data_IF_083837085839
#
_entry.id   IF_083837085839
#
_cell.length_a   1.000
_cell.length_b   1.000
_cell.length_c   1.000
_cell.angle_alpha   90.00
_cell.angle_beta   90.00
_cell.angle_gamma   90.00
#
_symmetry.space_group_name_H-M   'P 1'
#
loop_
_entity.id
_entity.type
_entity.pdbx_description
1 polymer ?
#
# COMPACT_ATOMS: atom_id res chain seq x y z
N UNK A 1 4.73 2.08 -6.17
CA UNK A 1 4.22 2.03 -5.44
C UNK A 1 3.97 1.09 -4.24
N UNK A 2 4.24 0.99 -3.17
CA UNK A 2 5.12 0.38 -2.02
C UNK A 2 3.52 -0.04 -1.56
N UNK A 3 3.15 -1.25 -1.57
CA UNK A 3 2.03 -1.61 -1.01
C UNK A 3 2.07 -3.18 -0.05
N UNK A 4 1.38 -3.22 1.00
CA UNK A 4 1.66 -4.21 2.20
C UNK A 4 -0.15 -4.29 2.76
N UNK A 5 -0.31 -5.23 3.63
CA UNK A 5 -1.17 -5.47 4.45
C UNK A 5 -0.71 -6.16 5.86
N UNK A 6 -1.82 -6.01 6.56
CA UNK A 6 -2.03 -6.46 7.95
C UNK A 6 -2.63 -8.20 8.32
N UNK A 7 -2.35 -8.56 9.07
CA UNK A 7 -2.53 -9.89 9.70
C UNK A 7 -4.01 -10.68 9.60
N UNK A 8 -4.81 -9.69 9.04
CA UNK A 8 -6.25 -10.38 9.38
C UNK A 8 -6.16 -10.77 7.67
N UNK A 9 -7.31 -12.05 7.95
CA UNK A 9 -7.01 -13.13 6.90
C UNK A 9 -7.84 -12.81 5.55
N UNK A 10 -8.58 -11.94 5.68
CA UNK A 10 -9.19 -10.95 4.27
C UNK A 10 -8.35 -10.17 3.91
N UNK A 11 -7.19 -9.56 4.32
CA UNK A 11 -6.33 -8.45 3.96
C UNK A 11 -5.48 -8.48 2.66
N UNK A 12 -4.72 -10.00 2.56
CA UNK A 12 -4.36 -10.12 1.68
C UNK A 12 -5.19 -10.25 0.04
N UNK A 13 -6.06 -10.70 0.05
CA UNK A 13 -7.07 -10.94 -1.25
C UNK A 13 -7.28 -9.59 -1.61
N UNK A 14 -7.72 -8.55 -0.51
CA UNK A 14 -7.73 -6.97 -0.86
C UNK A 14 -6.80 -6.17 -1.19
N UNK A 15 -5.61 -7.08 -0.54
CA UNK A 15 -4.51 -6.30 -1.56
C UNK A 15 -4.20 -6.46 -3.17
N UNK A 16 -4.34 -7.68 -3.19
CA UNK A 16 -3.87 -8.11 -4.29
C UNK A 16 -5.23 -7.36 -5.33
N UNK A 17 -6.14 -7.06 -4.59
CA UNK A 17 -7.63 -6.04 -5.75
C UNK A 17 -6.86 -5.48 -6.01
N UNK A 18 -6.11 -4.24 -5.23
CA UNK A 18 -5.55 -2.91 -4.97
C UNK A 18 -4.35 -3.11 -5.75
N UNK A 19 -3.57 -3.89 -5.40
CA UNK A 19 -2.76 -4.41 -6.81
C UNK A 19 -2.70 -3.95 -8.03
N UNK A 20 -4.04 -5.05 -8.32
CA UNK A 20 -4.57 -5.20 -10.02
C UNK A 20 -4.90 -3.90 -10.60
N UNK A 21 -5.77 -3.11 -9.52
CA UNK A 21 -6.27 -1.99 -10.13
C UNK A 21 -4.70 -0.91 -10.21
N UNK A 22 -4.34 -1.05 -9.39
CA UNK A 22 -2.66 -0.13 -9.68
C UNK A 22 -2.38 -0.45 -10.73
N UNK A 23 -1.50 -1.60 -11.31
CA UNK A 23 -1.36 -2.36 -12.49
C UNK A 23 -1.77 -2.15 -13.55
N UNK A 24 -3.52 -1.97 -13.75
CA UNK A 24 -3.65 -1.32 -14.70
C UNK A 24 -4.03 0.23 -14.86
N UNK A 25 -3.60 0.65 -14.02
CA UNK A 25 -3.30 2.54 -14.43
C UNK A 25 -2.23 2.77 -14.59
N UNK A 26 -0.99 1.75 -14.96
CA UNK A 26 0.34 2.38 -15.27
C UNK A 26 1.32 2.37 -14.26
N UNK A 27 0.95 1.83 -12.74
CA UNK A 27 1.55 1.99 -11.43
C UNK A 27 2.14 0.63 -11.54
N UNK A 28 3.85 1.00 -10.97
CA UNK A 28 5.12 -0.20 -10.34
C UNK A 28 4.37 -0.27 -9.52
N UNK A 29 4.46 -1.27 -8.91
CA UNK A 29 4.12 -1.72 -7.50
C UNK A 29 4.91 -2.48 -6.93
N UNK A 30 5.33 -2.38 -5.85
CA UNK A 30 6.06 -3.10 -5.19
C UNK A 30 5.59 -3.76 -3.49
N UNK A 31 5.34 -5.17 -3.63
CA UNK A 31 4.42 -6.11 -2.47
C UNK A 31 5.54 -6.38 -1.57
N UNK A 32 5.08 -5.85 -0.08
CA UNK A 32 6.09 -6.27 0.95
C UNK A 32 5.99 -7.20 1.75
N UNK A 33 4.09 -7.73 1.53
CA UNK A 33 3.80 -8.70 2.13
C UNK A 33 2.87 -8.64 3.24
N UNK A 34 2.89 -9.19 4.17
CA UNK A 34 2.18 -9.11 5.40
C UNK A 34 3.68 -8.45 6.57
N UNK A 35 3.01 -6.84 6.96
CA UNK A 35 3.40 -5.83 7.32
C UNK A 35 2.80 -5.11 8.47
N UNK A 36 3.28 -4.73 9.00
CA UNK A 36 3.13 -3.63 10.25
C UNK A 36 3.05 -1.96 9.47
N UNK A 37 2.29 -1.09 9.69
CA UNK A 37 1.96 0.17 9.35
C UNK A 37 3.74 1.07 9.35
N UNK A 38 4.26 0.78 10.41
CA UNK A 38 5.46 1.18 10.41
C UNK A 38 6.61 1.29 9.49
N UNK A 39 6.28 -0.34 9.23
CA UNK A 39 7.42 -1.12 8.04
C UNK A 39 7.07 -0.90 6.78
N UNK A 40 5.88 -0.39 6.42
CA UNK A 40 5.36 0.20 5.20
C UNK A 40 6.03 1.48 5.03
N UNK A 41 6.14 2.40 6.00
CA UNK A 41 6.64 3.95 5.60
C UNK A 41 8.04 3.56 5.54
N UNK A 42 8.86 2.95 6.45
CA UNK A 42 10.09 2.54 6.55
C UNK A 42 10.43 2.17 4.94
N UNK A 43 9.67 1.26 4.26
CA UNK A 43 9.95 0.61 3.20
C UNK A 43 9.82 1.61 1.81
N UNK A 44 9.19 2.74 2.15
CA UNK A 44 9.05 4.00 1.23
C UNK A 44 9.98 4.91 1.02
N UNK A 45 11.10 4.89 2.41
CA UNK A 45 12.43 5.35 2.00
C UNK A 45 13.46 4.80 1.52
N UNK A 46 13.50 3.31 2.14
CA UNK A 46 14.31 2.39 1.55
C UNK A 46 14.72 1.87 0.38
N UNK A 47 13.48 1.62 -0.38
CA UNK A 47 12.95 1.18 -1.52
C UNK A 47 12.73 2.69 -2.40
N UNK A 48 12.87 4.30 -1.63
CA UNK A 48 12.73 5.30 -2.46
C UNK A 48 11.45 5.26 -3.32
N UNK A 49 10.46 5.07 -2.63
CA UNK A 49 9.47 4.75 -3.89
C UNK A 49 8.57 6.16 -3.51
N UNK A 50 7.90 6.79 -4.41
CA UNK A 50 7.04 7.75 -4.41
C UNK A 50 5.59 7.69 -3.40
N UNK A 51 5.19 6.68 -3.30
CA UNK A 51 3.78 6.35 -2.71
C UNK A 51 3.60 5.54 -2.09
N UNK A 52 2.92 5.12 -0.94
CA UNK A 52 2.26 4.07 -0.35
C UNK A 52 0.90 3.22 -0.32
N UNK A 53 0.67 1.91 -0.12
CA UNK A 53 -0.37 1.92 0.39
C UNK A 53 -0.53 0.85 1.54
N UNK A 54 -1.75 1.03 2.46
CA UNK A 54 -1.10 -0.37 3.60
C UNK A 54 -2.73 -0.92 3.78
N UNK A 55 -2.90 -1.91 3.55
CA UNK A 55 -4.21 -2.43 3.59
C UNK A 55 -4.39 -2.90 5.02
N UNK A 56 -5.62 -2.38 5.97
CA UNK A 56 -5.48 -2.57 7.49
C UNK A 56 -6.75 -1.51 7.63
N UNK A 57 -7.26 -2.05 9.02
CA UNK A 57 -8.73 -1.69 9.51
C UNK A 57 -8.25 -0.76 10.83
N UNK A 58 -6.51 -0.71 11.24
CA UNK A 58 -5.75 -0.03 11.90
C UNK A 58 -6.24 -0.71 13.27
N UNK A 59 -6.77 -0.33 14.69
CA UNK A 59 -7.10 -1.00 15.67
C UNK A 59 -8.92 -1.15 15.79
N UNK A 60 -9.38 -0.91 14.99
CA UNK A 60 -11.01 -1.76 14.23
C UNK A 60 -10.73 -3.31 14.50
N UNK A 61 -12.38 -3.77 15.23
CA UNK A 61 -12.83 -5.17 15.06
C UNK A 61 -12.31 -5.75 13.83
N UNK A 62 -12.69 -6.98 14.31
CA UNK A 62 -12.11 -7.86 13.03
C UNK A 62 -13.40 -8.09 12.12
N UNK A 63 -13.43 -7.81 10.42
CA UNK A 63 -14.73 -7.78 9.83
C UNK A 63 -14.20 -6.53 9.04
N UNK A 64 -13.75 -5.66 9.99
CA UNK A 64 -13.49 -4.24 9.38
C UNK A 64 -11.91 -4.09 8.53
N UNK A 65 -11.85 -3.31 7.33
CA UNK A 65 -10.87 -2.85 6.88
C UNK A 65 -10.57 -1.72 6.32
N UNK A 66 -9.68 -1.17 5.66
CA UNK A 66 -9.55 0.03 4.48
C UNK A 66 -8.11 -0.18 4.21
N UNK A 67 -7.86 0.74 3.97
CA UNK A 67 -6.33 1.68 2.94
C UNK A 67 -5.92 2.72 3.27
N UNK A 68 -4.19 2.55 4.15
CA UNK A 68 -4.31 3.88 4.53
C UNK A 68 -2.88 4.06 3.11
N UNK A 69 -3.40 5.48 2.74
CA UNK A 69 -2.27 5.86 1.70
C UNK A 69 -1.80 7.04 1.84
N UNK A 70 -1.01 7.54 1.05
CA UNK A 70 0.27 8.23 1.15
C UNK A 70 1.29 8.66 -0.19
N UNK A 71 1.59 9.63 -0.54
CA UNK A 71 2.47 10.38 -1.62
C UNK A 71 3.92 10.78 -0.98
N UNK A 72 3.37 11.65 0.09
CA UNK A 72 4.83 11.99 0.87
C UNK A 72 5.64 11.17 1.89
N UNK A 73 6.59 11.10 1.41
CA UNK A 73 7.22 10.16 2.29
C UNK A 73 7.08 10.58 4.16
N UNK A 74 6.56 9.18 4.95
CA UNK A 74 6.54 9.38 6.44
C UNK A 74 5.09 9.98 6.46
N UNK A 75 3.86 10.57 5.45
CA UNK A 75 2.73 10.87 5.73
C UNK A 75 1.45 9.92 5.22
N UNK A 76 0.36 10.07 5.38
CA UNK A 76 -0.69 9.84 5.07
C UNK A 76 -1.22 10.68 4.01
N UNK A 77 -2.06 10.10 3.47
CA UNK A 77 -2.92 11.27 2.44
C UNK A 77 -3.22 12.58 3.81
N UNK A 78 -3.61 13.65 3.32
CA UNK A 78 -4.18 14.64 3.60
C UNK A 78 -5.57 14.76 3.53
N UNK A 79 -6.71 15.57 3.97
CA UNK A 79 -8.09 15.78 3.63
C UNK A 79 -8.02 16.16 2.33
N UNK A 80 -7.70 17.09 1.86
CA UNK A 80 -7.42 17.67 0.60
C UNK A 80 -7.43 16.68 -0.83
N UNK A 81 -6.02 15.55 -0.28
CA UNK A 81 -5.56 14.14 -1.51
C UNK A 81 -6.52 13.43 -1.12
N UNK A 82 -7.45 13.07 0.02
CA UNK A 82 -8.12 12.39 -0.17
C UNK A 82 -9.62 12.75 -0.66
N UNK A 83 -9.94 13.83 -0.85
CA UNK A 83 -11.36 14.35 -1.20
C UNK A 83 -10.81 14.41 -2.68
N UNK A 84 -9.60 14.88 -3.11
CA UNK A 84 -9.48 14.43 -5.01
C UNK A 84 -9.61 12.89 -4.98
N UNK A 85 -9.33 12.08 -4.29
CA UNK A 85 -9.15 10.80 -4.31
C UNK A 85 -10.98 10.23 -4.82
N UNK A 86 -11.53 10.54 -3.90
CA UNK A 86 -13.03 10.78 -4.26
C UNK A 86 -14.04 11.11 -4.97
N UNK A 87 -13.01 12.36 -5.53
CA UNK A 87 -13.66 12.76 -7.17
C UNK A 87 -13.20 12.00 -8.29
N UNK A 88 -12.03 11.64 -8.20
CA UNK A 88 -11.32 10.55 -9.18
C UNK A 88 -12.26 9.14 -9.19
N UNK A 89 -12.30 8.76 -8.20
CA UNK A 89 -13.53 7.37 -8.14
C UNK A 89 -15.03 7.79 -8.74
N UNK A 90 -15.44 8.58 -7.32
CA UNK A 90 -16.96 9.02 -8.12
C UNK A 90 -17.10 9.19 -9.46
N UNK A 91 -16.32 10.05 -10.26
CA UNK A 91 -16.64 10.59 -11.45
C UNK A 91 -15.62 9.01 -12.76
N UNK A 92 -15.41 8.59 -12.01
CA UNK A 92 -14.37 7.36 -12.86
C UNK A 92 -12.97 7.60 -13.75
N UNK A 93 -12.94 8.94 -13.30
CA UNK A 93 -11.51 9.57 -14.19
C UNK A 93 -9.98 8.71 -14.23
N UNK A 94 -10.08 7.51 -14.55
CA UNK A 94 -9.53 6.36 -14.41
C UNK A 94 -8.23 6.79 -15.96
N UNK A 95 -6.85 6.27 -15.57
CA UNK A 95 -6.01 6.00 -16.76
C UNK A 95 -6.00 4.93 -17.26
N UNK A 96 -5.41 4.16 -17.80
CA UNK A 96 -5.04 3.17 -18.30
C UNK A 96 -3.52 3.07 -19.08
N UNK A 97 -2.94 1.95 -18.59
CA UNK A 97 -1.62 1.65 -18.17
C UNK A 97 -1.68 0.10 -18.12
N UNK A 98 0.15 -0.08 -18.27
CA UNK A 98 0.82 -1.29 -17.95
C UNK A 98 1.93 -1.06 -16.70
N UNK A 99 1.37 -1.71 -15.34
CA UNK A 99 2.27 -1.27 -14.24
C UNK A 99 2.96 -2.90 -14.16
N UNK A 100 4.09 -2.99 -13.49
CA UNK A 100 4.77 -4.17 -13.28
C UNK A 100 4.84 -4.43 -11.49
N UNK A 101 4.81 -5.77 -11.16
CA UNK A 101 4.47 -6.18 -9.79
C UNK A 101 6.20 -6.59 -9.51
N UNK A 102 6.40 -6.11 -8.47
CA UNK A 102 8.03 -6.72 -8.16
C UNK A 102 7.55 -7.59 -6.56
N UNK A 103 8.18 -8.17 -6.40
CA UNK A 103 7.97 -8.79 -4.74
C UNK A 103 9.23 -8.91 -3.93
N UNK A 104 8.88 -8.09 -2.78
CA UNK A 104 10.29 -7.68 -1.92
C UNK A 104 10.44 -7.61 -0.61
N UNK A 105 9.89 -9.08 -0.56
CA UNK A 105 10.01 -9.18 1.32
C UNK A 105 11.21 -9.46 2.10
N UNK A 106 11.93 -10.28 1.21
CA UNK A 106 13.39 -10.93 1.84
C UNK A 106 13.93 -10.05 2.36
N UNK A 107 13.67 -8.79 1.43
CA UNK A 107 14.67 -7.66 1.70
C UNK A 107 14.60 -6.79 2.66
N UNK A 108 13.25 -6.67 2.83
CA UNK A 108 12.85 -5.70 4.26
C UNK A 108 12.95 -6.50 6.03
N UNK A 109 12.92 -8.02 5.80
CA UNK A 109 12.56 -8.65 6.92
C UNK A 109 14.10 -8.86 7.43
N UNK A 110 15.23 -9.07 6.39
CA UNK A 110 16.70 -9.35 6.98
C UNK A 110 17.38 -8.91 8.27
N UNK A 111 17.34 -7.89 8.03
CA UNK A 111 17.74 -6.72 9.11
C UNK A 111 16.76 -7.17 10.49
N UNK A 112 15.86 -7.35 10.34
CA UNK A 112 14.47 -7.75 11.68
C UNK A 112 15.24 -8.87 11.99
N UNK A 113 15.42 -10.37 11.19
CA UNK A 113 15.79 -11.94 11.80
C UNK A 113 17.24 -11.59 12.82
N UNK A 114 18.12 -10.30 12.26
CA UNK A 114 19.24 -9.96 12.77
C UNK A 114 19.39 -9.73 14.09
N UNK A 115 18.38 -8.71 14.23
CA UNK A 115 17.73 -8.63 15.56
C UNK A 115 17.54 -9.08 16.91
N UNK A 116 16.44 -10.09 16.34
CA UNK A 116 16.07 -11.41 17.08
C UNK A 116 16.98 -12.71 17.38
#
# INVERSE_FOLDING_TARGET
>A
MIVGHDYRSYSEAIKKALINGLISTGCNVEDIGLSLSPTVYFAQFNLNSDAIAMVTASHNENGWTGVKMGIKKGLTHAPEEMSELKDITLNKKFVNGKGVLTVSYTHLTLPTKRIV
#
